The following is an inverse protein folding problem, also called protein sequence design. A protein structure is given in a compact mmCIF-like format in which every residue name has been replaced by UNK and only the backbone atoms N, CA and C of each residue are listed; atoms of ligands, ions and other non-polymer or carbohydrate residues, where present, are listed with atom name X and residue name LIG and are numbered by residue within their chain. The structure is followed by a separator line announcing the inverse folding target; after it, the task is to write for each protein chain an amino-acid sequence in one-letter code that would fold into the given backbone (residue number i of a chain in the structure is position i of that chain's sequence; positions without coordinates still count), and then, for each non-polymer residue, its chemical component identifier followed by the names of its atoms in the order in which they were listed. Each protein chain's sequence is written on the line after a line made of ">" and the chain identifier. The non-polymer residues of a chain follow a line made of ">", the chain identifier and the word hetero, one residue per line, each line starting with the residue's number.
data_IF_067778593537
#
_entry.id   IF_067778593537
#
_cell.length_a   1.000
_cell.length_b   1.000
_cell.length_c   1.000
_cell.angle_alpha   90.00
_cell.angle_beta   90.00
_cell.angle_gamma   90.00
#
_symmetry.space_group_name_H-M   'P 1'
#
loop_
_entity.id
_entity.type
_entity.pdbx_description
1 polymer ?
#
# COMPACT_ATOMS: atom_id res chain seq x y z
N UNK A 1 -70.19 3.60 10.42
CA UNK A 1 -69.07 2.54 10.24
C UNK A 1 -67.77 3.17 11.22
N UNK A 2 -67.67 2.43 12.45
CA UNK A 2 -66.39 2.63 13.41
C UNK A 2 -65.36 1.75 12.72
N UNK A 3 -63.96 2.52 12.93
CA UNK A 3 -62.85 1.91 12.68
C UNK A 3 -62.35 2.12 14.35
N UNK A 4 -61.80 1.10 14.77
CA UNK A 4 -61.31 0.28 15.57
C UNK A 4 -59.73 1.03 15.16
N UNK A 5 -58.49 0.91 16.03
CA UNK A 5 -58.13 0.33 17.50
C UNK A 5 -56.73 0.93 17.91
N UNK A 6 -56.83 1.01 18.85
CA UNK A 6 -55.47 1.45 19.87
C UNK A 6 -54.17 0.29 19.44
N UNK A 7 -52.97 0.36 19.34
CA UNK A 7 -51.77 0.16 19.37
C UNK A 7 -50.71 1.66 20.02
N UNK A 8 -50.81 1.24 20.94
CA UNK A 8 -49.72 0.79 22.10
C UNK A 8 -48.28 0.87 21.25
N UNK A 9 -47.25 1.55 21.94
CA UNK A 9 -46.47 1.75 23.12
C UNK A 9 -44.95 1.63 22.71
N UNK A 10 -43.89 2.55 23.43
CA UNK A 10 -42.35 2.33 23.50
C UNK A 10 -42.14 2.22 22.37
N UNK A 11 -41.06 2.54 21.76
CA UNK A 11 -39.90 2.99 20.92
C UNK A 11 -39.03 3.27 21.84
N UNK A 12 -38.30 2.72 22.93
CA UNK A 12 -37.16 2.57 24.04
C UNK A 12 -35.95 2.37 22.86
N UNK A 13 -34.56 2.87 23.65
CA UNK A 13 -33.21 2.44 22.94
C UNK A 13 -32.81 3.00 21.34
N UNK A 14 -32.81 4.38 21.54
CA UNK A 14 -31.35 5.03 21.01
C UNK A 14 -30.18 5.08 21.49
N UNK A 15 -29.81 4.22 22.11
CA UNK A 15 -28.40 3.86 22.72
C UNK A 15 -27.27 3.60 21.39
N UNK A 16 -26.90 4.81 21.33
CA UNK A 16 -25.93 5.03 19.95
C UNK A 16 -24.56 4.24 20.75
N UNK A 17 -24.01 3.08 21.04
CA UNK A 17 -22.85 2.81 21.67
C UNK A 17 -22.13 3.09 20.33
N UNK A 18 -21.37 4.26 20.93
CA UNK A 18 -19.88 4.22 19.81
C UNK A 18 -18.99 3.59 19.96
N UNK A 19 -18.78 2.30 20.18
CA UNK A 19 -17.52 1.52 20.33
C UNK A 19 -16.39 1.88 19.32
N UNK A 20 -15.50 2.63 19.72
CA UNK A 20 -14.11 2.91 19.03
C UNK A 20 -13.68 1.68 19.53
N UNK A 21 -13.11 0.81 18.51
CA UNK A 21 -12.21 -0.40 18.28
C UNK A 21 -10.75 0.02 18.22
N UNK A 22 -10.18 -0.03 18.98
CA UNK A 22 -8.73 0.59 18.54
C UNK A 22 -8.24 -0.30 17.58
N UNK A 23 -8.21 0.08 16.66
CA UNK A 23 -7.19 -0.75 15.43
C UNK A 23 -6.35 -0.83 15.88
N UNK A 24 -5.49 -2.51 15.51
CA UNK A 24 -4.82 -3.11 16.43
C UNK A 24 -3.23 -2.06 15.73
N UNK A 25 -2.36 -1.30 16.14
CA UNK A 25 -1.18 -0.87 15.76
C UNK A 25 -0.27 -1.97 15.36
N UNK A 26 -0.30 -1.97 13.95
CA UNK A 26 0.43 -2.92 13.50
C UNK A 26 1.94 -2.02 13.90
N UNK A 27 2.75 -2.76 14.40
CA UNK A 27 4.19 -1.84 15.20
C UNK A 27 4.95 -2.64 13.67
N UNK A 28 4.62 -3.20 12.74
CA UNK A 28 5.57 -3.20 11.44
C UNK A 28 5.65 -1.50 10.73
N UNK A 29 6.89 -1.27 10.29
CA UNK A 29 6.66 0.19 9.33
C UNK A 29 6.22 0.05 8.48
N UNK A 30 5.44 1.16 8.12
CA UNK A 30 4.89 1.46 6.74
C UNK A 30 5.93 0.57 5.63
N UNK A 31 5.56 0.38 4.14
CA UNK A 31 6.45 0.91 2.96
C UNK A 31 7.35 1.99 3.47
N UNK A 32 8.84 2.41 2.93
CA UNK A 32 9.23 3.69 2.02
C UNK A 32 9.08 3.90 0.95
N UNK A 33 8.96 4.63 0.46
CA UNK A 33 8.69 5.86 -0.85
C UNK A 33 9.69 7.00 -0.80
N UNK A 34 10.66 6.60 -1.27
CA UNK A 34 11.63 7.76 -1.79
C UNK A 34 11.36 8.28 -3.22
N UNK A 35 11.49 9.87 -4.00
CA UNK A 35 11.17 10.37 -5.06
C UNK A 35 12.76 10.91 -5.65
N UNK A 36 13.25 11.36 -6.40
CA UNK A 36 14.33 11.91 -6.29
C UNK A 36 14.39 12.78 -8.40
N UNK A 37 14.24 13.76 -7.99
CA UNK A 37 14.23 14.34 -9.31
C UNK A 37 15.60 15.11 -9.89
N UNK A 38 16.50 14.47 -10.86
CA UNK A 38 17.56 14.96 -10.72
C UNK A 38 17.28 16.11 -11.67
N UNK A 39 18.88 17.36 -11.45
CA UNK A 39 19.30 17.94 -12.58
C UNK A 39 18.49 17.94 -14.00
N UNK A 40 19.00 17.09 -14.63
CA UNK A 40 18.55 16.91 -16.39
C UNK A 40 17.17 16.88 -16.14
N UNK A 41 16.18 16.49 -14.89
CA UNK A 41 14.89 15.85 -15.04
C UNK A 41 14.70 14.62 -15.10
N UNK A 42 15.78 13.53 -15.05
CA UNK A 42 15.16 11.80 -14.76
C UNK A 42 14.11 12.12 -13.45
N UNK A 43 13.41 11.39 -13.55
CA UNK A 43 12.32 10.86 -12.56
C UNK A 43 12.52 9.61 -11.83
N UNK A 44 13.49 9.73 -10.74
CA UNK A 44 14.02 8.29 -9.97
C UNK A 44 13.01 8.01 -9.11
N UNK A 45 12.84 6.93 -8.37
CA UNK A 45 12.00 6.23 -7.06
C UNK A 45 13.04 5.68 -6.36
N UNK A 46 12.39 5.04 -5.67
CA UNK A 46 13.15 3.88 -4.46
C UNK A 46 11.76 3.69 -3.61
N UNK A 47 11.22 2.16 -3.96
CA UNK A 47 10.54 1.67 -3.07
C UNK A 47 10.76 0.40 -2.55
N UNK A 48 10.37 0.40 -1.00
CA UNK A 48 11.09 -0.22 0.22
C UNK A 48 9.80 -0.93 1.07
N UNK A 49 9.62 -2.38 0.54
CA UNK A 49 8.42 -3.19 1.01
C UNK A 49 9.18 -3.21 2.62
N UNK A 50 7.84 -2.94 3.37
CA UNK A 50 8.10 -3.22 4.94
C UNK A 50 8.11 -4.26 5.31
N UNK A 51 9.45 -4.70 6.32
CA UNK A 51 9.65 -5.88 6.64
C UNK A 51 8.30 -7.36 6.95
N UNK A 52 8.60 -8.13 5.85
CA UNK A 52 6.84 -9.09 6.46
C UNK A 52 7.74 -9.89 7.51
N UNK A 53 7.55 -9.45 8.73
CA UNK A 53 7.58 -10.48 9.86
C UNK A 53 6.96 -11.90 9.82
N UNK A 54 5.76 -11.80 9.09
CA UNK A 54 4.61 -12.80 9.09
C UNK A 54 4.35 -12.39 7.69
N UNK A 55 4.12 -13.27 6.96
CA UNK A 55 3.42 -13.80 5.76
C UNK A 55 1.97 -13.35 6.31
N UNK A 56 0.89 -13.04 5.45
CA UNK A 56 -0.65 -13.15 5.91
C UNK A 56 -0.60 -14.38 5.52
N UNK A 57 -1.40 -14.80 6.92
CA UNK A 57 -1.65 -15.97 7.61
C UNK A 57 -2.84 -16.50 6.38
N UNK A 58 -2.75 -16.95 5.71
CA UNK A 58 -3.84 -17.65 4.73
C UNK A 58 -3.94 -18.23 3.53
N UNK A 59 -2.89 -18.58 3.75
CA UNK A 59 -2.29 -19.91 2.55
C UNK A 59 -1.48 -21.52 3.53
N UNK A 60 -2.82 -21.35 3.85
CA UNK A 60 -2.94 -22.86 4.96
C UNK A 60 -3.89 -24.01 3.90
N UNK A 61 -3.49 -24.07 2.83
CA UNK A 61 -3.79 -25.49 2.04
C UNK A 61 -3.68 -27.10 2.18
N UNK A 62 -4.74 -27.15 3.61
CA UNK A 62 -4.39 -29.02 4.05
C UNK A 62 -3.43 -29.69 4.52
N UNK A 63 -2.44 -29.84 5.28
CA UNK A 63 -1.98 -31.14 5.89
C UNK A 63 -0.93 -31.40 5.54
N UNK A 64 -0.28 -31.20 3.82
CA UNK A 64 0.80 -31.48 3.00
C UNK A 64 2.26 -31.12 3.28
N UNK A 65 3.54 -31.89 3.42
CA UNK A 65 4.93 -31.64 3.54
C UNK A 65 5.14 -29.98 3.23
N UNK A 66 5.38 -29.17 3.32
CA UNK A 66 5.40 -27.96 2.65
C UNK A 66 7.09 -28.07 2.46
N UNK A 67 7.20 -27.95 0.95
CA UNK A 67 8.94 -27.46 -0.07
C UNK A 67 8.04 -26.30 -1.22
N UNK A 68 8.90 -25.17 -1.64
CA UNK A 68 10.18 -25.08 -0.55
C UNK A 68 9.74 -23.03 -0.64
N UNK A 69 10.55 -22.17 0.02
CA UNK A 69 10.84 -21.13 0.19
C UNK A 69 10.88 -20.27 -1.22
N UNK A 70 10.75 -20.84 -2.70
CA UNK A 70 10.25 -20.02 -3.96
C UNK A 70 8.83 -19.82 -4.06
N UNK A 71 7.73 -20.67 -3.30
CA UNK A 71 6.63 -20.00 -3.28
C UNK A 71 5.88 -18.81 -2.42
N UNK A 72 7.47 -18.74 -1.52
CA UNK A 72 7.14 -17.29 -0.54
C UNK A 72 7.70 -16.17 -1.14
N UNK A 73 8.68 -16.25 -1.99
CA UNK A 73 9.09 -15.54 -2.38
C UNK A 73 8.80 -14.45 -3.72
N UNK A 74 8.28 -15.40 -4.04
CA UNK A 74 7.39 -14.88 -5.53
C UNK A 74 6.04 -14.43 -5.16
N UNK A 75 5.35 -14.91 -4.20
CA UNK A 75 4.47 -14.19 -2.97
C UNK A 75 4.62 -12.58 -2.99
N UNK A 76 5.86 -12.32 -1.83
CA UNK A 76 6.68 -11.34 -1.38
C UNK A 76 6.81 -10.20 -2.45
N UNK A 77 7.33 -10.78 -3.91
CA UNK A 77 7.92 -9.94 -5.14
C UNK A 77 6.30 -9.01 -5.68
N UNK A 78 5.44 -10.37 -5.97
CA UNK A 78 4.02 -9.98 -5.95
C UNK A 78 3.34 -9.05 -5.10
N UNK A 79 3.45 -9.08 -3.89
CA UNK A 79 3.00 -8.01 -3.08
C UNK A 79 3.39 -6.86 -3.09
N UNK A 80 4.79 -7.10 -3.38
CA UNK A 80 5.80 -5.97 -3.45
C UNK A 80 5.27 -4.73 -5.18
N UNK A 81 5.14 -5.52 -5.87
CA UNK A 81 4.83 -5.28 -7.49
C UNK A 81 3.08 -4.42 -7.09
N UNK A 82 2.48 -5.13 -6.34
CA UNK A 82 0.96 -4.37 -6.30
C UNK A 82 1.28 -2.85 -5.65
N UNK A 83 2.01 -2.87 -4.61
CA UNK A 83 2.06 -2.09 -3.64
C UNK A 83 2.62 -0.83 -4.53
N UNK A 84 4.05 -1.13 -5.28
CA UNK A 84 4.61 -0.39 -5.88
C UNK A 84 3.43 0.62 -6.77
N UNK A 85 3.08 -0.42 -7.84
CA UNK A 85 1.46 -0.32 -8.75
C UNK A 85 0.62 0.97 -7.93
N UNK A 86 0.35 0.29 -6.78
CA UNK A 86 -0.73 0.89 -6.47
C UNK A 86 -0.23 2.49 -5.68
N UNK A 87 0.76 2.88 -5.51
CA UNK A 87 1.43 4.16 -4.89
C UNK A 87 1.43 4.85 -6.16
N UNK A 88 2.23 4.40 -7.14
CA UNK A 88 2.76 5.22 -8.51
C UNK A 88 1.09 5.58 -9.21
N UNK A 89 0.29 4.83 -8.98
CA UNK A 89 -1.25 5.02 -9.43
C UNK A 89 -1.89 6.90 -7.95
N UNK A 90 -1.63 6.23 -7.01
CA UNK A 90 -2.14 7.27 -6.19
C UNK A 90 -1.12 8.37 -6.30
N UNK A 91 0.02 8.55 -6.33
CA UNK A 91 1.04 9.36 -6.33
C UNK A 91 1.20 10.16 -7.29
N UNK A 92 0.61 9.33 -8.65
CA UNK A 92 0.90 10.32 -9.76
C UNK A 92 2.57 10.29 -10.17
N UNK A 93 3.02 10.04 -10.05
CA UNK A 93 4.36 10.10 -9.94
C UNK A 93 5.65 10.05 -11.51
N UNK A 94 4.77 8.65 -11.63
CA UNK A 94 5.28 8.63 -13.32
C UNK A 94 3.75 8.65 -14.04
N UNK A 95 3.46 8.79 -14.97
CA UNK A 95 2.52 9.21 -15.89
C UNK A 95 2.82 8.24 -16.98
N UNK A 96 3.74 8.30 -18.16
CA UNK A 96 3.85 7.46 -19.07
C UNK A 96 4.60 6.03 -18.55
N UNK A 97 4.46 5.73 -17.94
CA UNK A 97 5.21 4.32 -17.04
C UNK A 97 6.26 4.25 -16.61
N UNK A 98 7.17 3.46 -16.58
CA UNK A 98 8.57 3.28 -15.63
C UNK A 98 9.39 2.09 -16.55
N UNK A 99 10.70 2.21 -15.97
CA UNK A 99 11.44 1.40 -15.85
C UNK A 99 12.12 0.72 -14.69
N UNK A 100 12.45 -0.58 -14.79
CA UNK A 100 13.47 -1.28 -13.44
C UNK A 100 14.31 -0.75 -13.66
N UNK A 101 15.13 -0.39 -12.58
CA UNK A 101 16.57 -0.39 -12.56
C UNK A 101 17.29 -1.48 -11.45
N UNK A 102 16.87 -1.60 -10.66
CA UNK A 102 17.19 -2.41 -9.51
C UNK A 102 16.04 -3.58 -9.48
N UNK A 103 15.88 -4.81 -8.42
CA UNK A 103 15.01 -5.01 -7.58
C UNK A 103 15.58 -6.47 -6.75
N UNK A 104 15.49 -6.11 -5.49
CA UNK A 104 15.72 -7.21 -4.48
C UNK A 104 14.91 -7.47 -4.12
N UNK A 105 14.24 -8.33 -3.19
CA UNK A 105 13.36 -9.24 -2.42
C UNK A 105 12.43 -8.01 -1.47
N UNK A 106 13.03 -7.17 -1.11
CA UNK A 106 12.38 -5.77 -0.52
C UNK A 106 12.75 -4.77 -0.92
N UNK A 107 13.17 -4.18 -1.90
CA UNK A 107 13.59 -2.58 -2.43
C UNK A 107 13.69 -2.90 -4.30
N UNK A 108 12.88 -2.13 -4.54
CA UNK A 108 12.76 -1.38 -6.23
C UNK A 108 13.23 0.02 -6.07
N UNK A 109 14.09 -0.04 -7.61
CA UNK A 109 14.69 1.34 -8.10
C UNK A 109 14.21 1.43 -9.54
N UNK A 110 13.44 2.58 -9.74
CA UNK A 110 13.10 2.69 -10.65
C UNK A 110 13.12 3.91 -11.63
N UNK A 111 13.00 4.11 -12.89
CA UNK A 111 12.57 5.55 -13.45
C UNK A 111 11.84 5.75 -14.07
N UNK A 112 11.23 6.91 -13.90
CA UNK A 112 10.18 6.91 -15.07
C UNK A 112 10.41 7.04 -16.80
N UNK A 113 9.33 6.88 -17.25
CA UNK A 113 9.82 6.85 -18.63
C UNK A 113 9.73 8.27 -19.51
N UNK A 114 9.27 9.56 -18.56
CA UNK A 114 9.08 10.80 -18.91
C UNK A 114 9.79 11.49 -18.26
N UNK A 115 10.04 12.67 -18.38
CA UNK A 115 11.19 13.88 -17.55
C UNK A 115 10.31 14.72 -16.74
N UNK A 116 10.46 14.87 -15.79
CA UNK A 116 10.28 16.30 -14.65
C UNK A 116 9.32 17.44 -15.23
N UNK A 117 8.45 17.64 -15.57
CA UNK A 117 7.97 19.23 -15.41
C UNK A 117 8.00 20.11 -14.02
N UNK A 118 8.08 21.24 -14.23
CA UNK A 118 8.35 22.44 -13.14
C UNK A 118 6.76 21.88 -11.94
N UNK A 119 6.26 21.37 -12.29
CA UNK A 119 5.02 20.91 -10.98
C UNK A 119 5.50 19.62 -10.54
N UNK A 120 6.01 18.59 -11.52
CA UNK A 120 6.78 17.96 -10.84
C UNK A 120 7.99 17.76 -9.74
N UNK A 121 8.71 18.71 -9.99
CA UNK A 121 9.62 19.23 -9.13
C UNK A 121 8.92 20.20 -7.81
N UNK A 122 8.17 20.50 -7.98
CA UNK A 122 7.09 21.30 -6.99
C UNK A 122 6.21 20.59 -5.93
N UNK A 123 6.25 19.42 -6.52
CA UNK A 123 4.90 18.26 -6.10
C UNK A 123 6.10 16.98 -5.13
N UNK A 124 7.40 16.95 -5.95
CA UNK A 124 7.87 15.67 -5.43
C UNK A 124 9.34 16.19 -4.69
N UNK A 125 9.76 17.03 -3.48
CA UNK A 125 10.69 17.09 -3.44
C UNK A 125 11.68 16.37 -3.15
N UNK A 126 13.03 16.13 -3.60
CA UNK A 126 14.11 15.07 -3.42
C UNK A 126 14.22 14.82 -1.94
N UNK A 127 14.11 13.41 -1.68
CA UNK A 127 14.11 12.55 -0.06
C UNK A 127 15.55 12.53 0.06
N UNK A 128 16.00 12.62 0.93
CA UNK A 128 17.85 13.09 1.72
C UNK A 128 17.76 11.55 1.65
N UNK A 129 19.09 11.13 1.16
CA UNK A 129 19.50 9.45 1.65
C UNK A 129 18.98 8.48 0.08
N UNK A 130 17.90 9.15 -1.05
CA UNK A 130 17.66 8.42 -2.17
C UNK A 130 18.19 7.53 -2.64
N UNK A 131 20.05 7.25 -2.81
CA UNK A 131 21.41 6.53 -3.17
C UNK A 131 21.38 5.66 -2.75
N UNK A 132 21.15 5.45 -1.18
CA UNK A 132 21.37 3.96 -0.64
C UNK A 132 20.27 2.80 -0.98
#
# INVERSE_FOLDING_TARGET
>A
MESSLRLLLLSPLLLAACTSVPSPRSDVPPPLFATHITEEGSKRFVFEAAPLERLPTGLSVEGKPVRPRKSLLESREALQAEQLDQWLAQKKFCHQGFIVLTRTSWKIRGECNETASTADRQAFPNASGWEE
#
